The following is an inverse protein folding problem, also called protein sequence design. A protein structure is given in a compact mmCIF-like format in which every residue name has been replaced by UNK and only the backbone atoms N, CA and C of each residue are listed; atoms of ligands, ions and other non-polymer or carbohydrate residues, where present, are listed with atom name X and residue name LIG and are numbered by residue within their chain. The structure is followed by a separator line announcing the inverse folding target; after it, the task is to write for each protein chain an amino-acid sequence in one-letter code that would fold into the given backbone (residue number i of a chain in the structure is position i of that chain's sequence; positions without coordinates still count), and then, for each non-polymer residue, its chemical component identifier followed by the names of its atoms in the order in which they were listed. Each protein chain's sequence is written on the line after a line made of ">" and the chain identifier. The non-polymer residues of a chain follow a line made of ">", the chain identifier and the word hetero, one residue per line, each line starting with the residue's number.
data_IF_222595598639
#
_entry.id   IF_222595598639
#
_cell.length_a   1.000
_cell.length_b   1.000
_cell.length_c   1.000
_cell.angle_alpha   90.00
_cell.angle_beta   90.00
_cell.angle_gamma   90.00
#
_symmetry.space_group_name_H-M   'P 1'
#
loop_
_entity.id
_entity.type
_entity.pdbx_description
1 polymer ?
#
# COMPACT_ATOMS: atom_id res chain seq x y z
N UNK A 1 -9.98 -9.83 12.23
CA UNK A 1 -10.90 -10.77 11.53
C UNK A 1 -11.20 -10.54 9.69
N UNK A 2 -11.31 -9.04 9.56
CA UNK A 2 -11.91 -8.87 8.27
C UNK A 2 -10.42 -8.80 7.08
N UNK A 3 -9.52 -8.14 7.61
CA UNK A 3 -7.89 -8.46 6.70
C UNK A 3 -7.37 -9.89 6.21
N UNK A 4 -7.47 -11.25 7.87
CA UNK A 4 -7.77 -12.13 7.57
C UNK A 4 -8.01 -13.07 6.39
N UNK A 5 -9.41 -12.79 6.41
CA UNK A 5 -10.44 -13.05 5.41
C UNK A 5 -9.82 -12.79 3.83
N UNK A 6 -9.82 -11.54 3.93
CA UNK A 6 -9.09 -10.78 2.37
C UNK A 6 -7.92 -11.45 2.04
N UNK A 7 -6.84 -11.76 3.24
CA UNK A 7 -6.14 -12.50 2.55
C UNK A 7 -6.22 -14.01 2.29
N UNK A 8 -7.00 -14.18 2.69
CA UNK A 8 -7.26 -16.07 3.01
C UNK A 8 -7.73 -16.02 1.37
N UNK A 9 -8.54 -15.19 0.84
CA UNK A 9 -9.27 -15.24 -0.50
C UNK A 9 -8.07 -15.56 -1.83
N UNK A 10 -8.60 -16.97 -2.47
CA UNK A 10 -7.73 -17.46 -3.76
C UNK A 10 -7.63 -15.60 -4.52
N UNK A 11 -5.98 -15.89 -4.88
CA UNK A 11 -5.66 -14.86 -6.30
C UNK A 11 -5.19 -13.76 -5.28
N UNK A 12 -5.87 -13.42 -4.19
CA UNK A 12 -5.11 -12.24 -2.96
C UNK A 12 -3.76 -12.31 -2.75
N UNK A 13 -3.05 -11.36 -3.58
CA UNK A 13 -1.77 -11.03 -3.31
C UNK A 13 -1.27 -10.47 -1.74
N UNK A 14 -2.13 -9.26 -1.33
CA UNK A 14 -1.86 -8.66 -0.51
C UNK A 14 -2.46 -7.72 -0.53
N UNK A 15 -2.78 -7.58 1.25
CA UNK A 15 -3.75 -6.09 1.74
C UNK A 15 -2.76 -5.01 2.32
N UNK A 16 -3.52 -4.04 2.61
CA UNK A 16 -2.78 -2.65 3.20
C UNK A 16 -4.42 -1.75 3.80
N UNK A 17 -4.39 -1.27 4.83
CA UNK A 17 -5.07 -0.76 5.34
C UNK A 17 -4.01 1.08 5.69
N UNK A 18 -4.34 1.99 4.75
CA UNK A 18 -3.62 3.43 4.87
C UNK A 18 -4.54 4.31 5.57
N UNK A 19 -3.87 5.25 6.22
CA UNK A 19 -4.44 6.45 6.83
C UNK A 19 -4.96 7.28 5.28
N UNK A 20 -5.98 7.71 5.55
CA UNK A 20 -6.39 8.58 4.20
C UNK A 20 -5.56 10.03 4.40
N UNK A 21 -5.31 10.66 5.10
CA UNK A 21 -4.64 11.78 5.54
C UNK A 21 -3.24 11.92 5.15
N UNK A 22 -2.59 11.25 5.59
CA UNK A 22 -1.06 10.78 5.78
C UNK A 22 -0.50 9.90 4.99
N UNK A 23 -1.04 8.69 4.34
CA UNK A 23 -1.39 7.52 3.43
C UNK A 23 0.17 6.40 4.59
N UNK A 24 0.04 6.84 5.64
CA UNK A 24 0.83 5.93 6.21
C UNK A 24 0.08 4.21 6.72
N UNK A 25 0.60 3.33 6.97
CA UNK A 25 0.50 2.09 6.97
C UNK A 25 -0.09 2.23 8.10
N UNK A 26 -1.56 1.37 8.33
CA UNK A 26 -2.11 1.23 9.60
C UNK A 26 -2.32 -0.12 9.96
N UNK A 27 -2.36 -1.43 8.63
CA UNK A 27 -2.12 -2.91 9.03
C UNK A 27 -1.56 -3.03 7.37
N UNK A 28 -0.99 -4.11 7.01
CA UNK A 28 -0.58 -4.61 5.75
C UNK A 28 -0.90 -6.20 5.68
N UNK A 29 -0.21 -6.67 5.08
CA UNK A 29 -0.28 -8.79 5.07
C UNK A 29 0.37 -8.80 3.46
N UNK A 30 0.97 -9.62 3.35
CA UNK A 30 1.42 -9.91 1.91
C UNK A 30 2.69 -9.00 1.08
N UNK A 31 3.21 -8.43 2.19
CA UNK A 31 4.39 -7.48 1.80
C UNK A 31 5.44 -7.21 2.74
N UNK A 32 6.83 -6.89 2.29
CA UNK A 32 7.25 -7.17 3.38
C UNK A 32 7.81 -5.32 4.11
N UNK A 33 7.55 -5.24 5.41
CA UNK A 33 7.85 -3.95 5.92
C UNK A 33 9.49 -3.41 6.24
N UNK A 34 9.64 -2.63 6.37
CA UNK A 34 11.07 -2.29 6.49
C UNK A 34 11.49 -3.03 7.97
N UNK A 35 11.11 -2.92 8.94
CA UNK A 35 11.23 -3.82 10.13
C UNK A 35 11.49 -5.01 9.63
N UNK A 36 10.65 -5.80 9.05
CA UNK A 36 10.47 -7.27 8.43
C UNK A 36 12.06 -7.94 8.05
N UNK A 37 12.87 -6.31 7.19
CA UNK A 37 14.07 -6.74 6.13
C UNK A 37 15.10 -6.44 6.97
N UNK A 38 14.90 -6.04 8.13
CA UNK A 38 16.20 -5.61 9.01
C UNK A 38 16.16 -7.28 9.68
N UNK A 39 15.39 -8.18 9.98
CA UNK A 39 15.79 -9.29 11.03
C UNK A 39 16.42 -10.48 10.09
N UNK A 40 16.60 -10.52 9.65
CA UNK A 40 17.39 -11.71 8.32
C UNK A 40 18.52 -11.83 8.64
N UNK A 41 19.28 -11.24 9.91
CA UNK A 41 20.88 -11.56 10.20
C UNK A 41 20.06 -12.11 12.15
N UNK A 42 19.21 -11.59 12.26
CA UNK A 42 18.92 -12.14 13.76
C UNK A 42 17.36 -13.30 14.44
N UNK A 43 17.57 -14.34 14.63
CA UNK A 43 16.43 -15.21 15.09
C UNK A 43 15.43 -14.59 16.14
N UNK A 44 14.25 -15.17 16.31
CA UNK A 44 13.19 -14.75 16.60
C UNK A 44 12.83 -14.77 17.95
N UNK A 45 12.46 -13.56 18.55
CA UNK A 45 11.48 -13.34 19.45
C UNK A 45 10.61 -12.64 19.72
N UNK A 46 9.73 -12.68 19.90
CA UNK A 46 8.32 -12.48 20.25
C UNK A 46 8.72 -11.09 21.23
N UNK A 47 7.37 -10.31 20.85
CA UNK A 47 6.65 -9.33 21.32
C UNK A 47 6.55 -7.85 20.82
N UNK A 48 5.40 -7.19 20.83
CA UNK A 48 5.13 -6.11 19.85
C UNK A 48 5.72 -4.69 20.65
N UNK A 49 5.50 -3.51 19.77
CA UNK A 49 5.71 -2.05 20.90
C UNK A 49 5.34 -1.78 19.40
N UNK A 50 4.20 -0.89 19.54
CA UNK A 50 3.76 0.40 19.04
C UNK A 50 5.04 1.45 19.10
N UNK A 51 5.21 2.54 18.11
CA UNK A 51 6.25 3.45 18.76
C UNK A 51 5.52 4.59 17.66
N UNK A 52 4.96 5.68 17.59
CA UNK A 52 4.43 6.71 16.62
C UNK A 52 6.15 7.83 16.51
N UNK A 53 6.77 8.29 15.62
CA UNK A 53 6.99 9.23 15.63
C UNK A 53 6.57 9.97 14.11
N UNK A 54 5.83 11.18 14.10
CA UNK A 54 6.29 12.60 14.39
C UNK A 54 6.61 13.23 12.75
N UNK A 55 5.74 14.09 12.61
CA UNK A 55 5.90 14.94 11.88
C UNK A 55 7.58 15.65 11.78
N UNK A 56 7.98 15.88 10.06
CA UNK A 56 9.14 16.45 9.52
C UNK A 56 8.92 17.10 7.92
N UNK A 57 8.45 17.83 7.57
CA UNK A 57 8.96 18.92 6.76
C UNK A 57 10.15 18.85 6.16
N UNK A 58 11.11 18.61 4.97
CA UNK A 58 12.23 18.28 4.33
C UNK A 58 12.43 18.19 3.51
N UNK A 59 12.88 18.30 2.16
CA UNK A 59 13.52 18.97 1.37
C UNK A 59 14.96 18.06 0.95
N UNK A 60 15.21 16.83 0.16
CA UNK A 60 16.78 16.83 -0.18
C UNK A 60 16.43 15.52 -1.53
N UNK A 61 17.73 16.06 -2.45
CA UNK A 61 17.22 15.42 -4.15
C UNK A 61 18.50 14.14 -3.68
N UNK A 62 18.00 13.52 -5.02
CA UNK A 62 18.91 12.72 -5.58
C UNK A 62 20.48 11.49 -4.90
N UNK A 63 20.57 11.01 -5.43
CA UNK A 63 21.69 9.52 -5.94
C UNK A 63 21.33 8.00 -6.16
N UNK A 64 22.06 7.85 -7.16
CA UNK A 64 22.11 6.56 -7.75
C UNK A 64 23.11 5.90 -7.33
N UNK A 65 23.89 5.12 -7.96
CA UNK A 65 23.13 4.02 -9.20
C UNK A 65 23.12 2.34 -8.12
N UNK A 66 22.69 1.50 -9.23
CA UNK A 66 23.51 0.46 -9.54
C UNK A 66 23.06 -1.01 -8.88
N UNK A 67 21.98 -1.71 -8.36
CA UNK A 67 22.26 -3.06 -8.50
C UNK A 67 21.41 -4.18 -8.56
N UNK A 68 21.79 -4.74 -9.54
CA UNK A 68 20.82 -5.94 -10.35
C UNK A 68 20.52 -7.12 -9.48
N UNK A 69 18.99 -6.63 -9.25
CA UNK A 69 18.43 -8.46 -8.59
C UNK A 69 17.21 -8.84 -9.34
N UNK A 70 17.56 -10.09 -9.81
CA UNK A 70 16.90 -11.15 -10.41
C UNK A 70 15.18 -10.74 -10.11
N UNK A 71 14.40 -10.91 -10.93
CA UNK A 71 12.91 -11.00 -11.04
C UNK A 71 12.49 -12.62 -10.24
N UNK A 72 12.23 -12.44 -9.19
CA UNK A 72 11.80 -13.54 -8.50
C UNK A 72 10.52 -13.52 -7.01
N UNK A 73 9.48 -13.64 -7.62
CA UNK A 73 8.00 -13.77 -7.02
C UNK A 73 7.80 -12.70 -5.81
N UNK A 74 7.82 -11.53 -5.91
CA UNK A 74 6.77 -10.24 -5.60
C UNK A 74 6.70 -10.09 -4.22
N UNK A 75 7.83 -10.03 -3.62
CA UNK A 75 7.77 -9.11 -2.33
C UNK A 75 8.21 -7.36 -2.70
N UNK A 76 7.42 -6.83 -3.16
CA UNK A 76 7.30 -5.34 -2.75
C UNK A 76 7.28 -4.88 -1.47
N UNK A 77 7.85 -3.62 -1.28
CA UNK A 77 8.12 -3.17 -0.11
C UNK A 77 6.45 -2.41 0.18
N UNK A 78 6.36 -2.72 1.55
CA UNK A 78 4.70 -2.07 1.93
C UNK A 78 4.88 -0.63 1.68
N UNK A 79 6.07 -0.25 2.12
CA UNK A 79 5.79 1.79 2.37
C UNK A 79 5.84 2.10 0.97
N UNK A 80 6.79 1.30 -0.08
CA UNK A 80 6.59 1.98 -1.28
C UNK A 80 5.41 1.66 -2.22
N UNK A 81 4.78 0.98 -1.81
CA UNK A 81 3.11 0.45 -2.10
C UNK A 81 2.54 1.40 -1.73
N UNK A 82 2.32 1.72 -0.95
CA UNK A 82 1.49 2.48 0.27
C UNK A 82 1.42 4.01 -0.24
N UNK A 83 2.89 4.49 -0.19
CA UNK A 83 3.31 5.87 -0.84
C UNK A 83 3.10 5.88 -2.39
N UNK A 84 2.74 4.91 -3.69
CA UNK A 84 2.19 4.70 -4.46
C UNK A 84 0.38 5.20 -4.29
N UNK A 85 0.11 4.53 -3.95
CA UNK A 85 -1.37 3.88 -3.63
C UNK A 85 -2.18 5.16 -3.22
N UNK A 86 -1.52 5.88 -1.94
CA UNK A 86 -1.65 7.34 -1.43
C UNK A 86 -1.60 8.50 -2.67
N UNK A 87 -0.37 8.37 -3.27
CA UNK A 87 -0.49 9.66 -4.03
C UNK A 87 -1.53 9.35 -5.32
N UNK A 88 -1.63 8.56 -5.86
CA UNK A 88 -2.32 7.83 -6.88
C UNK A 88 -3.94 8.55 -6.34
N UNK A 89 -4.68 8.17 -5.04
CA UNK A 89 -5.90 8.50 -4.79
C UNK A 89 -5.78 10.05 -4.38
N UNK A 90 -4.80 10.94 -4.13
CA UNK A 90 -5.00 12.34 -3.75
C UNK A 90 -5.00 12.72 -5.77
N UNK A 91 -4.48 12.53 -6.93
CA UNK A 91 -4.69 12.77 -8.02
C UNK A 91 -6.19 12.52 -8.28
N UNK A 92 -6.53 11.24 -7.98
CA UNK A 92 -8.03 10.78 -8.34
C UNK A 92 -8.73 11.74 -7.55
N UNK A 93 -9.06 12.29 -6.39
CA UNK A 93 -9.42 13.36 -5.53
C UNK A 93 -9.46 14.17 -6.26
N UNK A 94 -8.51 15.14 -6.76
CA UNK A 94 -8.96 16.36 -7.53
C UNK A 94 -9.22 16.28 -8.69
N UNK A 95 -9.06 14.88 -9.71
CA UNK A 95 -9.91 14.67 -10.89
C UNK A 95 -11.20 14.57 -10.74
N UNK A 96 -11.52 13.39 -9.38
CA UNK A 96 -13.05 13.70 -9.39
C UNK A 96 -13.82 15.29 -8.93
N UNK A 97 -13.35 15.88 -8.48
CA UNK A 97 -13.85 17.19 -7.86
C UNK A 97 -13.84 18.16 -9.10
N UNK A 98 -12.74 18.15 -10.33
CA UNK A 98 -12.71 19.03 -11.14
C UNK A 98 -14.21 18.13 -11.64
N UNK A 99 -14.12 17.28 -12.16
CA UNK A 99 -15.68 16.46 -12.79
C UNK A 99 -16.74 16.88 -12.44
N UNK A 100 -16.78 16.42 -11.47
CA UNK A 100 -18.44 16.51 -10.14
C UNK A 100 -18.72 17.24 -9.56
N UNK A 101 -17.90 18.41 -8.79
CA UNK A 101 -17.93 19.18 -8.25
C UNK A 101 -17.16 18.91 -7.19
N UNK A 102 -17.05 20.04 -6.24
CA UNK A 102 -16.58 20.48 -4.52
C UNK A 102 -17.26 19.36 -4.05
N UNK A 103 -16.25 18.25 -3.36
CA UNK A 103 -16.98 17.33 -2.32
C UNK A 103 -17.62 16.08 -2.66
N UNK A 104 -17.29 15.54 -3.85
CA UNK A 104 -17.45 14.39 -5.08
C UNK A 104 -16.59 13.84 -4.51
N UNK A 105 -16.60 12.32 -4.23
CA UNK A 105 -14.87 11.27 -4.28
C UNK A 105 -15.14 9.82 -4.44
N UNK A 106 -14.21 9.51 -4.97
CA UNK A 106 -14.91 7.87 -5.26
C UNK A 106 -14.71 6.76 -4.58
N UNK A 107 -16.01 6.13 -4.69
CA UNK A 107 -16.10 5.29 -3.93
C UNK A 107 -15.29 3.79 -3.93
N UNK A 108 -15.03 3.63 -5.00
CA UNK A 108 -14.26 2.39 -5.52
C UNK A 108 -13.24 2.93 -6.74
N UNK A 109 -12.29 2.33 -6.69
CA UNK A 109 -11.33 2.64 -7.61
C UNK A 109 -10.96 1.17 -7.97
N UNK A 110 -11.17 0.61 -9.27
CA UNK A 110 -10.13 -0.64 -9.48
C UNK A 110 -9.07 -0.75 -10.55
N UNK A 111 -8.12 -0.50 -10.91
CA UNK A 111 -6.84 -0.51 -11.62
C UNK A 111 -6.53 -1.93 -12.09
N UNK A 112 -7.15 -2.44 -13.01
CA UNK A 112 -6.68 -3.65 -13.64
C UNK A 112 -5.92 -3.43 -14.81
N UNK A 113 -4.58 -3.93 -14.43
CA UNK A 113 -2.97 -4.44 -14.94
C UNK A 113 -3.22 -5.79 -15.83
N UNK A 114 -2.00 -6.08 -16.58
CA UNK A 114 -2.06 -7.54 -17.26
C UNK A 114 -1.39 -8.32 -16.05
N UNK A 115 -0.98 -7.97 -15.23
CA UNK A 115 -0.20 -9.16 -13.94
C UNK A 115 -0.92 -8.71 -12.55
N UNK A 116 -1.96 -7.48 -12.31
CA UNK A 116 -2.67 -7.46 -11.29
C UNK A 116 -3.52 -6.73 -11.33
N UNK A 117 -4.60 -6.83 -10.11
CA UNK A 117 -5.55 -5.74 -9.95
C UNK A 117 -5.22 -5.17 -8.79
N UNK A 118 -5.17 -3.81 -8.28
CA UNK A 118 -5.29 -2.90 -7.33
C UNK A 118 -6.85 -2.39 -7.18
N UNK A 119 -7.42 -3.10 -5.70
CA UNK A 119 -8.67 -1.99 -5.77
C UNK A 119 -9.01 -1.63 -4.36
N UNK A 120 -9.14 0.14 -4.53
CA UNK A 120 -8.82 0.83 -3.36
C UNK A 120 -10.28 1.05 -2.99
N UNK A 121 -10.81 1.18 -2.12
CA UNK A 121 -11.89 1.87 -1.39
C UNK A 121 -11.80 2.83 0.01
N UNK A 122 -11.91 4.23 -0.43
CA UNK A 122 -12.02 4.86 0.71
C UNK A 122 -12.86 4.71 1.44
N UNK A 123 -12.73 4.92 2.46
CA UNK A 123 -14.18 4.50 3.78
C UNK A 123 -13.75 5.36 5.19
N UNK A 124 -13.96 6.83 5.40
CA UNK A 124 -14.34 7.30 6.53
C UNK A 124 -12.34 7.69 6.45
N UNK A 125 -11.92 7.88 7.43
CA UNK A 125 -10.25 8.01 7.82
C UNK A 125 -9.42 6.93 6.90
N UNK A 126 -9.81 5.92 6.40
CA UNK A 126 -8.92 4.81 5.43
C UNK A 126 -8.83 4.74 4.48
N UNK A 127 -7.93 4.14 3.48
CA UNK A 127 -7.99 3.96 2.45
C UNK A 127 -7.66 1.74 2.69
N UNK A 128 -9.15 1.41 2.04
CA UNK A 128 -8.68 0.23 2.41
C UNK A 128 -8.36 -0.60 0.85
N UNK A 129 -7.04 -1.39 0.73
CA UNK A 129 -6.43 -1.22 -0.48
C UNK A 129 -6.25 -3.10 -0.61
N UNK A 130 -6.29 -3.68 -1.85
CA UNK A 130 -6.34 -4.97 -1.85
C UNK A 130 -5.42 -5.03 -3.65
N UNK A 131 -4.22 -5.95 -3.17
CA UNK A 131 -3.66 -6.25 -4.41
C UNK A 131 -3.88 -7.54 -4.80
N UNK A 132 -4.42 -8.10 -6.33
CA UNK A 132 -4.91 -9.58 -6.03
C UNK A 132 -4.30 -9.64 -8.09
N UNK A 133 -4.03 -11.31 -8.13
CA UNK A 133 -3.99 -11.23 -9.45
C UNK A 133 -5.03 -11.27 -10.46
N UNK A 134 -4.42 -11.39 -11.44
CA UNK A 134 -5.58 -11.26 -12.99
C UNK A 134 -5.92 -12.39 -13.27
N UNK A 135 -7.60 -12.75 -13.11
CA UNK A 135 -7.41 -14.07 -13.77
C UNK A 135 -7.61 -13.93 -15.65
N UNK A 136 -7.00 -15.13 -16.03
CA UNK A 136 -6.37 -15.24 -17.51
C UNK A 136 -8.00 -14.92 -17.85
N UNK A 137 -7.98 -13.94 -18.97
CA UNK A 137 -9.06 -13.56 -20.00
C UNK A 137 -9.71 -14.98 -20.97
#
# INVERSE_FOLDING_TARGET
>A
ALLARLASRPGVQSTLILSRDTGAIVRSSGLVLAEDAEVEEAAPTANGTYLNATETNGTAQNGGPDGKQKSNKGTRKAEEVASLVWRFMKSVGGFVEELNGEGDEGKLIRVRTKKNEVVVVPEGRFLLCVIHETPAA
#
